data_IF_488418535052
#
_entry.id   IF_488418535052
#
_cell.length_a   1.000
_cell.length_b   1.000
_cell.length_c   1.000
_cell.angle_alpha   90.00
_cell.angle_beta   90.00
_cell.angle_gamma   90.00
#
_symmetry.space_group_name_H-M   'P 1'
#
loop_
_entity.id
_entity.type
_entity.pdbx_description
1 polymer ?
#
# COMPACT_ATOMS: atom_id res chain seq x y z
N UNK A 1 7.34 0.72 25.28
CA UNK A 1 8.05 1.40 23.79
C UNK A 1 8.88 0.50 23.60
N UNK A 2 10.05 -0.97 24.16
CA UNK A 2 11.03 -1.42 23.45
C UNK A 2 10.22 -2.15 21.91
N UNK A 3 9.46 -2.46 21.62
CA UNK A 3 8.74 -3.02 20.45
C UNK A 3 8.89 -2.04 19.03
N UNK A 4 8.25 -0.90 19.27
CA UNK A 4 8.50 -0.09 18.81
C UNK A 4 10.33 0.33 18.28
N UNK A 5 10.79 0.38 19.04
CA UNK A 5 12.17 0.33 19.13
C UNK A 5 13.22 -0.77 18.41
N UNK A 6 12.25 -1.36 18.39
CA UNK A 6 13.18 -3.38 18.36
C UNK A 6 12.71 -2.83 16.23
N UNK A 7 11.53 -2.43 15.78
CA UNK A 7 10.94 -2.63 14.76
C UNK A 7 11.58 -1.50 13.78
N UNK A 8 12.33 -0.57 14.65
CA UNK A 8 12.77 0.71 13.84
C UNK A 8 11.31 1.73 13.50
N UNK A 9 10.54 1.25 13.48
CA UNK A 9 9.12 1.92 13.20
C UNK A 9 9.60 3.76 13.94
N UNK A 10 10.03 3.95 14.95
CA UNK A 10 10.06 5.27 15.16
C UNK A 10 10.59 6.24 14.11
N UNK A 11 11.52 5.74 12.87
CA UNK A 11 12.20 6.26 12.28
C UNK A 11 12.14 5.85 11.04
N UNK A 12 11.93 4.70 10.40
CA UNK A 12 11.10 4.59 8.55
C UNK A 12 9.91 5.02 8.89
N UNK A 13 9.10 4.40 9.75
CA UNK A 13 7.25 4.90 9.38
C UNK A 13 7.14 6.13 9.47
N UNK A 14 7.59 7.48 10.30
CA UNK A 14 7.60 8.71 9.89
C UNK A 14 8.26 9.44 8.84
N UNK A 15 9.65 8.38 8.21
CA UNK A 15 10.49 9.22 7.32
C UNK A 15 9.42 8.70 5.61
N UNK A 16 9.16 7.70 5.72
CA UNK A 16 8.25 7.20 4.66
C UNK A 16 6.42 7.83 4.39
N UNK A 17 5.92 8.11 5.90
CA UNK A 17 4.98 9.42 6.09
C UNK A 17 5.33 10.43 5.36
N UNK A 18 6.35 11.22 5.88
CA UNK A 18 7.00 12.53 5.34
C UNK A 18 6.89 12.40 3.58
N UNK A 19 7.73 11.59 3.12
CA UNK A 19 7.86 10.94 2.24
C UNK A 19 6.60 11.37 1.09
N UNK A 20 5.43 10.26 1.77
CA UNK A 20 4.43 10.50 1.40
C UNK A 20 3.42 11.41 1.08
N UNK A 21 3.49 11.86 2.03
CA UNK A 21 3.02 13.69 2.05
C UNK A 21 3.68 14.64 1.12
N UNK A 22 4.55 14.57 0.76
CA UNK A 22 5.61 15.26 0.38
C UNK A 22 5.22 14.92 -1.51
N UNK A 23 5.24 13.58 -1.49
CA UNK A 23 4.47 13.16 -3.18
C UNK A 23 3.46 13.69 -3.72
N UNK A 24 2.28 13.34 -2.80
CA UNK A 24 1.35 14.00 -2.62
C UNK A 24 1.00 15.39 -2.99
N UNK A 25 1.51 16.64 -2.54
CA UNK A 25 1.79 17.57 -2.94
C UNK A 25 2.55 18.18 -4.14
N UNK A 26 3.55 17.15 -4.33
CA UNK A 26 4.79 17.61 -5.52
C UNK A 26 3.89 16.72 -7.12
N UNK A 27 3.30 15.40 -6.85
CA UNK A 27 2.74 15.16 -7.89
C UNK A 27 1.14 15.31 -8.15
N UNK A 28 0.72 16.66 -8.09
CA UNK A 28 -0.91 16.57 -8.32
C UNK A 28 -1.44 16.40 -10.05
N UNK A 29 -1.88 15.87 -10.07
CA UNK A 29 -2.59 15.52 -11.47
C UNK A 29 -1.48 14.87 -12.24
N UNK A 30 -0.25 15.10 -12.67
CA UNK A 30 0.57 14.85 -13.25
C UNK A 30 0.50 13.81 -13.56
N UNK A 31 0.70 13.36 -14.96
CA UNK A 31 0.45 12.31 -15.92
C UNK A 31 2.01 12.08 -16.61
N UNK A 32 2.01 10.79 -17.19
CA UNK A 32 3.48 10.20 -17.89
C UNK A 32 2.77 9.42 -18.89
N UNK A 33 3.27 9.39 -19.86
CA UNK A 33 2.78 8.65 -21.61
C UNK A 33 3.99 7.71 -21.15
N UNK A 34 3.39 6.02 -20.50
CA UNK A 34 4.30 5.06 -20.68
C UNK A 34 3.28 3.63 -21.41
N UNK A 35 4.96 3.35 -22.24
CA UNK A 35 4.19 2.40 -23.52
C UNK A 35 3.02 1.24 -22.52
N UNK A 36 2.25 1.24 -23.10
CA UNK A 36 1.37 -0.26 -23.01
C UNK A 36 1.84 -1.34 -23.91
N UNK A 37 1.52 -2.36 -23.57
CA UNK A 37 0.97 -3.37 -24.31
C UNK A 37 -0.14 -3.97 -24.76
N UNK A 38 -0.97 -3.26 -24.28
CA UNK A 38 -2.58 -3.23 -24.76
C UNK A 38 -3.40 -2.37 -25.67
N UNK A 39 -2.63 -0.83 -25.04
CA UNK A 39 -3.09 0.34 -25.53
C UNK A 39 -2.41 1.41 -25.97
N UNK A 40 -1.06 1.17 -26.77
CA UNK A 40 -0.40 1.95 -27.08
C UNK A 40 0.29 2.99 -26.05
N UNK A 41 0.56 4.62 -26.20
CA UNK A 41 0.74 5.14 -24.69
C UNK A 41 -0.38 5.40 -23.96
N UNK A 42 -0.13 4.73 -22.64
CA UNK A 42 -1.25 4.80 -21.69
C UNK A 42 -0.99 6.25 -21.06
N UNK A 43 -1.56 7.22 -20.57
CA UNK A 43 -1.25 8.37 -19.81
C UNK A 43 -1.48 7.90 -17.84
N UNK A 44 -0.34 7.45 -17.75
CA UNK A 44 -0.78 6.90 -16.46
C UNK A 44 -0.18 8.00 -15.33
N UNK A 45 -1.31 8.34 -14.25
CA UNK A 45 -0.95 9.02 -13.21
C UNK A 45 -0.06 9.01 -12.03
N UNK A 46 1.05 9.54 -11.82
CA UNK A 46 2.11 9.22 -11.29
C UNK A 46 1.67 9.06 -9.95
N UNK A 47 0.26 9.43 -9.09
CA UNK A 47 -0.46 9.44 -7.57
C UNK A 47 -0.37 7.54 -8.11
N UNK A 48 -0.60 6.66 -8.36
CA UNK A 48 -0.31 5.29 -8.44
C UNK A 48 1.00 4.97 -7.68
N UNK A 49 1.98 5.68 -8.24
CA UNK A 49 3.65 5.38 -6.98
C UNK A 49 3.58 6.18 -6.09
N UNK A 50 3.03 6.93 -5.04
CA UNK A 50 2.75 7.62 -4.10
C UNK A 50 2.98 6.30 -2.93
N UNK A 51 1.99 5.65 -3.02
CA UNK A 51 2.09 4.79 -1.96
C UNK A 51 3.38 3.57 -1.82
N UNK A 52 3.81 3.48 -2.49
CA UNK A 52 5.09 2.38 -2.40
C UNK A 52 5.91 2.76 -1.79
N UNK A 53 6.63 4.05 -1.24
CA UNK A 53 7.47 4.24 -0.36
C UNK A 53 6.60 4.08 1.33
N UNK A 54 5.76 4.16 1.02
CA UNK A 54 4.84 4.01 2.59
C UNK A 54 4.53 2.51 2.66
N UNK A 55 3.83 1.48 1.65
CA UNK A 55 4.05 -0.04 1.75
C UNK A 55 5.25 -0.06 2.54
N UNK A 56 6.36 -0.08 1.08
CA UNK A 56 8.10 -0.62 1.68
C UNK A 56 8.62 -0.18 2.88
N UNK A 57 8.52 1.26 3.36
CA UNK A 57 8.54 1.52 4.58
C UNK A 57 7.89 0.63 5.87
N UNK A 58 6.04 0.16 5.63
CA UNK A 58 5.52 -0.74 6.49
C UNK A 58 6.55 -2.07 6.61
N UNK A 59 6.57 -2.84 5.20
CA UNK A 59 7.14 -3.88 4.80
C UNK A 59 8.69 -4.34 6.16
N UNK A 60 9.37 -3.18 5.68
CA UNK A 60 10.81 -3.14 6.66
C UNK A 60 10.44 -2.80 7.83
N UNK A 61 9.63 -2.11 8.04
CA UNK A 61 9.19 -2.48 9.59
C UNK A 61 8.91 -3.82 10.27
N UNK A 62 8.03 -4.42 9.62
CA UNK A 62 7.60 -5.78 9.86
C UNK A 62 8.74 -7.26 9.69
N UNK A 63 9.92 -6.84 8.82
CA UNK A 63 10.98 -7.68 8.55
C UNK A 63 12.24 -7.38 9.60
N UNK A 64 11.95 -6.73 10.26
CA UNK A 64 12.71 -6.42 11.09
C UNK A 64 12.74 -7.30 12.59
N UNK A 65 11.85 -8.32 12.39
CA UNK A 65 11.67 -9.42 13.61
C UNK A 65 12.85 -9.63 14.04
N UNK A 66 12.97 -9.73 15.73
CA UNK A 66 13.82 -10.63 16.35
C UNK A 66 13.56 -11.84 16.80
N UNK A 67 13.49 -12.56 15.90
CA UNK A 67 13.11 -13.94 16.16
C UNK A 67 12.87 -14.86 17.57
N UNK A 68 14.42 -14.33 17.81
CA UNK A 68 14.49 -14.90 19.21
C UNK A 68 13.88 -14.59 20.56
N UNK A 69 13.90 -13.03 20.36
CA UNK A 69 12.58 -12.58 21.28
C UNK A 69 11.45 -12.43 21.63
N UNK A 70 10.60 -12.80 20.41
CA UNK A 70 9.35 -12.73 20.25
C UNK A 70 8.54 -14.64 20.24
N UNK A 71 10.00 -15.52 20.02
CA UNK A 71 9.25 -16.83 20.66
C UNK A 71 9.43 -16.81 22.27
N UNK A 72 9.77 -15.89 22.96
CA UNK A 72 9.42 -16.40 24.35
C UNK A 72 8.60 -15.21 25.01
N UNK A 73 8.38 -13.80 23.93
CA UNK A 73 7.00 -13.24 24.33
C UNK A 73 5.71 -13.36 24.75
N UNK A 74 5.86 -12.92 26.45
CA UNK A 74 4.14 -13.63 26.84
C UNK A 74 3.05 -12.53 26.29
N UNK A 75 3.44 -11.48 25.06
CA UNK A 75 2.30 -11.10 24.36
C UNK A 75 2.26 -11.36 23.24
N UNK A 76 1.07 -11.21 22.48
CA UNK A 76 0.64 -11.68 21.33
C UNK A 76 1.72 -9.95 20.08
N UNK A 77 2.63 -10.81 19.94
CA UNK A 77 2.95 -9.38 18.95
C UNK A 77 2.48 -9.09 17.51
N UNK A 78 1.73 -10.50 17.41
CA UNK A 78 0.84 -10.20 16.06
C UNK A 78 0.04 -9.52 16.06
N UNK A 79 -0.88 -9.22 17.40
CA UNK A 79 -2.08 -8.18 17.25
C UNK A 79 -1.54 -6.24 17.06
N UNK A 80 -0.14 -6.09 17.86
CA UNK A 80 0.38 -5.29 18.30
C UNK A 80 0.91 -4.84 16.27
N UNK A 81 1.09 -5.92 15.53
CA UNK A 81 1.84 -5.69 14.18
C UNK A 81 0.50 -5.20 13.27
N UNK A 82 -0.72 -6.24 13.82
CA UNK A 82 -1.88 -5.80 12.95
C UNK A 82 -2.22 -4.44 13.17
N UNK A 83 -2.43 -4.09 14.39
CA UNK A 83 -2.28 -2.61 15.16
C UNK A 83 -1.66 -1.38 14.23
N UNK A 84 -0.26 -1.56 14.05
CA UNK A 84 0.77 -1.07 12.92
C UNK A 84 0.03 -0.75 12.03
N UNK A 85 -0.25 -1.92 11.39
CA UNK A 85 -0.50 -1.80 9.99
C UNK A 85 -1.84 -1.05 9.97
N UNK A 86 -2.79 -1.46 10.99
CA UNK A 86 -4.44 -0.50 10.74
C UNK A 86 -3.81 0.85 10.97
N UNK A 87 -3.14 1.45 11.67
CA UNK A 87 -3.38 2.52 12.36
C UNK A 87 -2.17 3.50 11.10
N UNK A 88 -0.96 3.17 10.34
CA UNK A 88 -0.28 3.97 9.07
C UNK A 88 -1.59 3.55 8.02
N UNK A 89 -2.47 2.35 7.66
CA UNK A 89 -3.48 2.41 6.79
C UNK A 89 -4.49 3.75 6.88
N UNK A 90 -4.74 3.76 8.19
CA UNK A 90 -5.88 4.99 8.38
C UNK A 90 -5.25 6.65 8.30
N UNK A 91 -4.23 6.56 8.70
CA UNK A 91 -3.12 7.77 8.83
C UNK A 91 -3.06 8.44 7.28
N UNK A 92 -2.79 7.02 6.44
CA UNK A 92 -2.27 7.41 4.85
C UNK A 92 -3.97 7.49 4.21
N UNK A 93 -5.36 6.82 4.59
CA UNK A 93 -6.57 7.33 4.20
C UNK A 93 -6.75 8.41 4.33
N UNK A 94 -6.74 8.95 6.13
CA UNK A 94 -7.08 10.50 6.48
C UNK A 94 -5.98 11.72 5.76
N UNK A 95 -4.61 11.22 6.05
CA UNK A 95 -3.71 11.93 4.72
C UNK A 95 -3.85 12.65 3.58
N UNK A 96 -4.45 11.29 2.27
CA UNK A 96 -4.53 11.77 1.41
C UNK A 96 -6.34 12.19 0.98
N UNK A 97 -6.98 11.72 1.88
CA UNK A 97 -8.70 12.44 1.81
C UNK A 97 -8.44 14.08 2.66
N UNK A 98 -7.71 14.51 3.55
CA UNK A 98 -7.80 15.61 3.72
C UNK A 98 -6.42 16.47 2.73
N UNK A 99 -5.95 16.03 1.82
CA UNK A 99 -4.66 16.63 1.16
C UNK A 99 -5.98 16.91 -0.87
N UNK A 100 -6.56 16.10 -0.79
CA UNK A 100 -7.48 15.63 -1.75
C UNK A 100 -8.72 17.30 -1.44
N UNK A 101 -9.06 17.19 -0.25
CA UNK A 101 -9.79 18.52 0.01
C UNK A 101 -9.01 19.64 -0.09
N UNK A 102 -7.94 19.74 0.56
CA UNK A 102 -7.04 21.06 0.63
C UNK A 102 -6.73 21.42 -1.18
N UNK A 103 -6.24 20.83 -1.37
CA UNK A 103 -5.78 21.18 -3.19
C UNK A 103 -6.61 20.82 -4.06
N UNK A 104 -7.74 20.78 -3.98
CA UNK A 104 -9.09 20.58 -5.02
C UNK A 104 -8.72 19.57 -5.89
N UNK A 105 -7.75 18.30 -5.62
CA UNK A 105 -7.75 17.27 -6.82
C UNK A 105 -8.05 16.32 -6.13
N UNK A 106 -9.35 15.86 -6.90
CA UNK A 106 -10.32 14.06 -6.67
C UNK A 106 -9.11 12.83 -7.10
N UNK A 107 -7.64 13.42 -7.76
CA UNK A 107 -6.90 11.86 -7.97
C UNK A 107 -6.11 12.11 -6.43
N UNK A 108 -5.66 12.90 -5.79
CA UNK A 108 -5.03 12.46 -4.37
C UNK A 108 -6.16 11.82 -3.48
N UNK A 109 -7.39 11.90 -4.06
CA UNK A 109 -8.02 11.22 -2.77
C UNK A 109 -7.93 9.54 -2.96
N UNK A 110 -7.85 9.51 -4.24
CA UNK A 110 -8.10 7.76 -4.81
C UNK A 110 -6.23 7.13 -4.31
N UNK A 111 -5.15 7.72 -4.04
CA UNK A 111 -3.38 7.54 -3.00
C UNK A 111 -3.98 6.93 -2.08
N UNK A 112 -5.42 7.24 -0.80
CA UNK A 112 -5.58 6.58 -0.08
C UNK A 112 -6.26 5.42 0.22
N UNK A 113 -7.36 4.86 -1.01
CA UNK A 113 -7.78 3.76 -1.12
C UNK A 113 -6.21 2.42 -1.74
N UNK A 114 -5.74 3.33 -2.32
CA UNK A 114 -4.75 2.41 -3.32
C UNK A 114 -3.94 2.30 -2.59
N UNK A 115 -3.34 2.48 -1.71
CA UNK A 115 -2.66 2.47 -0.62
C UNK A 115 -3.22 1.58 0.62
N UNK A 116 -4.31 1.35 0.66
CA UNK A 116 -5.16 0.58 1.51
C UNK A 116 -4.85 -1.22 0.75
N UNK A 117 -5.29 -0.98 -0.50
CA UNK A 117 -4.93 -1.68 -1.45
C UNK A 117 -3.66 -3.19 -1.49
N UNK A 118 -2.96 -1.96 -1.54
CA UNK A 118 -0.93 -2.32 -2.04
C UNK A 118 -0.93 -3.00 -0.58
N UNK A 119 -1.33 -2.77 0.77
CA UNK A 119 -1.07 -2.89 1.73
C UNK A 119 -1.71 -3.84 1.81
N UNK A 120 -2.79 -4.25 1.71
CA UNK A 120 -3.20 -5.43 1.55
C UNK A 120 -2.68 -7.10 0.95
N UNK A 121 -2.43 -6.41 -0.16
CA UNK A 121 -1.79 -7.03 -1.66
C UNK A 121 0.02 -7.79 -0.87
N UNK A 122 0.41 -6.99 -0.19
CA UNK A 122 2.08 -7.04 0.59
C UNK A 122 1.90 -7.85 1.52
N UNK A 123 0.65 -7.98 2.76
CA UNK A 123 0.68 -8.59 3.87
C UNK A 123 0.07 -10.30 3.39
N UNK A 124 -0.84 -10.25 2.27
CA UNK A 124 -0.57 -11.38 1.38
C UNK A 124 0.49 -12.36 0.95
N UNK A 125 1.13 -11.24 -0.14
CA UNK A 125 2.07 -11.66 -0.48
C UNK A 125 3.30 -12.01 0.45
N UNK A 126 3.47 -11.24 1.28
CA UNK A 126 4.42 -11.83 2.67
C UNK A 126 4.01 -13.40 3.05
N UNK A 127 3.13 -13.41 3.43
CA UNK A 127 2.56 -15.24 4.13
C UNK A 127 2.56 -16.02 3.33
N UNK A 128 2.34 -15.49 1.56
CA UNK A 128 2.67 -16.95 0.69
C UNK A 128 4.27 -16.90 0.28
N UNK A 129 5.03 -15.68 0.28
CA UNK A 129 6.72 -15.73 -0.15
C UNK A 129 7.39 -15.20 0.40
N UNK A 130 7.21 -14.98 1.94
CA UNK A 130 7.92 -14.10 2.95
C UNK A 130 8.17 -13.29 2.40
N UNK A 131 9.53 -12.71 2.67
CA UNK A 131 10.48 -11.62 2.08
C UNK A 131 10.28 -11.09 0.80
N UNK A 132 10.33 -11.79 0.42
CA UNK A 132 10.34 -11.44 -1.63
C UNK A 132 8.45 -10.90 -1.81
N UNK A 133 7.94 -11.33 -0.79
CA UNK A 133 6.53 -10.90 -1.26
C UNK A 133 6.24 -9.41 -0.76
N UNK A 134 7.11 -8.39 -0.23
CA UNK A 134 7.29 -7.13 -0.08
C UNK A 134 7.32 -6.22 -1.76
N UNK A 135 7.41 -7.07 -2.56
CA UNK A 135 7.79 -6.47 -4.11
C UNK A 135 6.51 -6.62 -4.57
N UNK A 136 5.91 -7.46 -4.28
CA UNK A 136 4.64 -7.29 -5.45
C UNK A 136 3.91 -6.33 -5.44
N UNK A 137 3.51 -5.24 -4.44
CA UNK A 137 2.74 -4.47 -4.51
C UNK A 137 3.62 -3.33 -6.12
N UNK A 138 4.88 -3.33 -6.42
CA UNK A 138 5.14 -2.84 -7.10
C UNK A 138 5.24 -3.10 -8.49
N UNK A 139 5.34 -5.11 -8.18
CA UNK A 139 5.26 -5.52 -9.55
C UNK A 139 3.64 -5.75 -9.96
N UNK A 140 2.52 -5.24 -9.09
CA UNK A 140 1.33 -5.17 -9.52
C UNK A 140 1.16 -3.22 -10.12
N UNK A 141 1.94 -2.63 -9.57
CA UNK A 141 1.48 -1.36 -10.37
C UNK A 141 2.33 -1.48 -11.49
N UNK A 142 3.34 -1.82 -11.76
CA UNK A 142 4.28 -2.31 -13.12
C UNK A 142 3.45 -3.06 -14.15
N UNK A 143 2.39 -3.85 -13.34
CA UNK A 143 1.36 -4.84 -14.55
C UNK A 143 -0.16 -3.85 -14.86
N UNK A 144 -0.42 -3.16 -14.31
CA UNK A 144 -0.97 -2.17 -14.26
C UNK A 144 -0.86 -0.33 -15.32
N UNK A 145 0.47 -0.66 -14.67
CA UNK A 145 1.15 -0.12 -16.17
C UNK A 145 0.99 -0.51 -17.46
N UNK A 146 1.75 -1.55 -17.73
CA UNK A 146 1.71 -2.16 -19.19
C UNK A 146 0.47 -3.26 -19.44
N UNK A 147 -0.29 -3.57 -18.96
CA UNK A 147 -1.73 -4.38 -19.26
C UNK A 147 -3.04 -3.86 -19.03
N UNK A 148 -2.90 -2.47 -18.04
CA UNK A 148 -4.07 -2.45 -17.58
C UNK A 148 -5.35 -1.48 -17.78
N UNK A 149 -4.67 -1.13 -19.08
CA UNK A 149 -4.98 -0.18 -20.12
C UNK A 149 -5.89 -0.56 -21.64
N UNK A 150 -7.39 -0.26 -21.89
CA UNK A 150 -7.85 -0.21 -22.90
C UNK A 150 -7.21 1.04 -24.07
N UNK A 151 -7.19 0.86 -25.46
CA UNK A 151 -7.01 1.44 -26.63
C UNK A 151 -8.27 2.77 -26.50
N UNK A 152 -7.86 3.94 -26.05
CA UNK A 152 -8.58 5.00 -25.53
C UNK A 152 -8.25 5.50 -24.17
N UNK A 153 -6.97 4.82 -23.39
CA UNK A 153 -6.98 5.25 -22.21
C UNK A 153 -7.41 4.73 -20.73
N UNK A 154 -9.25 4.13 -21.48
CA UNK A 154 -9.70 3.08 -20.15
C UNK A 154 -9.30 2.34 -19.40
N UNK A 155 -9.41 2.56 -17.81
CA UNK A 155 -9.16 1.33 -16.96
C UNK A 155 -9.56 0.00 -17.21
N UNK A 156 -9.35 -0.95 -17.43
CA UNK A 156 -9.56 -2.33 -16.85
C UNK A 156 -10.56 -2.52 -16.21
N UNK A 157 -11.67 -2.91 -15.42
CA UNK A 157 -12.06 -2.75 -13.82
C UNK A 157 -11.57 -3.66 -13.16
N UNK A 158 -10.49 -4.68 -13.72
CA UNK A 158 -9.45 -5.35 -12.70
C UNK A 158 -9.04 -4.77 -11.88
N UNK A 159 -8.08 -3.86 -12.26
CA UNK A 159 -7.39 -2.68 -12.00
C UNK A 159 -6.87 -1.82 -10.85
N UNK A 160 -8.34 -1.86 -10.57
CA UNK A 160 -8.86 -0.91 -9.10
C UNK A 160 -7.94 -0.33 -9.00
N UNK A 161 -6.88 0.81 -9.15
CA UNK A 161 -5.75 1.40 -8.98
C UNK A 161 -6.12 2.65 -9.64
N UNK A 162 -6.56 2.86 -11.26
CA UNK A 162 -6.35 3.66 -11.81
C UNK A 162 -7.94 4.28 -11.76
N UNK A 163 -8.74 3.29 -11.50
CA UNK A 163 -10.43 4.12 -11.33
C UNK A 163 -10.44 5.07 -10.43
N UNK A 164 -11.68 5.79 -11.38
CA UNK A 164 -11.89 7.32 -10.42
C UNK A 164 -12.21 6.82 -9.01
N UNK A 165 -12.00 8.04 -7.55
CA UNK A 165 -12.25 8.19 -6.86
C UNK A 165 -13.49 7.52 -5.90
N UNK A 166 -15.21 7.91 -6.92
CA UNK A 166 -16.81 7.48 -7.06
C UNK A 166 -16.77 6.05 -7.35
N UNK A 167 -15.52 5.12 -7.87
CA UNK A 167 -16.11 3.57 -8.05
C UNK A 167 -16.40 2.83 -6.94
N UNK A 168 -17.12 2.08 -6.37
CA UNK A 168 -17.88 1.52 -5.41
C UNK A 168 -17.00 0.15 -5.35
N UNK A 169 -16.93 -0.46 -6.57
CA UNK A 169 -16.06 -1.81 -6.94
C UNK A 169 -15.03 -1.54 -6.44
N UNK A 170 -14.04 -0.64 -6.78
CA UNK A 170 -12.31 -0.35 -6.25
C UNK A 170 -12.19 -0.10 -5.24
N UNK A 171 -13.63 0.32 -4.21
CA UNK A 171 -13.80 1.20 -2.64
C UNK A 171 -13.66 -0.38 -2.03
N UNK A 172 -14.69 -1.32 -2.60
CA UNK A 172 -14.88 -2.40 -1.94
C UNK A 172 -13.49 -3.64 -2.06
N UNK A 173 -13.11 -3.58 -3.24
CA UNK A 173 -12.22 -3.94 -3.66
C UNK A 173 -10.60 -3.84 -2.94
N UNK A 174 -10.45 -2.87 -2.62
CA UNK A 174 -9.40 -2.00 -1.92
C UNK A 174 -9.62 -2.54 -0.14
N UNK A 175 -10.74 -2.36 0.52
CA UNK A 175 -11.05 -3.04 1.71
C UNK A 175 -10.95 -4.34 1.78
N UNK A 176 -11.50 -4.92 1.06
CA UNK A 176 -11.60 -6.52 1.04
C UNK A 176 -10.04 -6.95 0.72
N UNK A 177 -9.20 -6.58 0.27
CA UNK A 177 -7.75 -6.83 -0.29
C UNK A 177 -7.03 -6.41 1.33
N UNK A 178 -7.67 -5.66 1.79
CA UNK A 178 -6.97 -4.69 3.13
C UNK A 178 -7.31 -5.74 4.31
N UNK A 179 -8.56 -6.43 4.41
CA UNK A 179 -9.03 -6.86 5.11
C UNK A 179 -8.48 -8.48 5.67
N UNK A 180 -8.47 -8.71 3.96
CA UNK A 180 -8.02 -10.25 3.87
C UNK A 180 -6.30 -10.51 4.54
N UNK A 181 -5.89 -9.24 4.11
CA UNK A 181 -4.19 -9.02 4.30
C UNK A 181 -3.78 -9.23 6.23
N UNK A 182 -5.05 -8.46 6.65
CA UNK A 182 -4.79 -8.47 8.28
C UNK A 182 -5.13 -9.90 8.52
N UNK A 183 -6.20 -9.96 8.02
CA UNK A 183 -6.70 -11.76 8.46
C UNK A 183 -5.19 -12.74 8.41
N UNK A 184 -4.91 -12.83 7.21
CA UNK A 184 -3.84 -13.98 6.34
C UNK A 184 -2.39 -12.91 7.58
N UNK A 185 -2.52 -12.25 7.94
CA UNK A 185 -0.88 -11.70 8.99
C UNK A 185 -1.51 -12.24 10.16
N UNK A 186 -2.36 -12.28 11.05
CA UNK A 186 -2.79 -12.35 12.18
C UNK A 186 -2.86 -14.17 12.62
N UNK A 187 -3.44 -14.12 10.96
CA UNK A 187 -3.12 -16.11 11.17
C UNK A 187 -1.70 -16.72 10.74
N UNK A 188 -1.17 -16.59 9.47
CA UNK A 188 -0.02 -17.00 9.32
C UNK A 188 1.29 -16.93 10.38
N UNK A 189 1.23 -15.45 11.12
CA UNK A 189 1.97 -15.23 11.93
C UNK A 189 2.26 -16.19 13.46
N UNK A 190 1.50 -17.56 13.00
CA UNK A 190 1.24 -18.17 14.18
C UNK A 190 2.03 -19.81 14.00
N UNK A 191 2.55 -19.93 12.26
CA UNK A 191 3.79 -20.66 12.07
C UNK A 191 5.08 -20.25 11.06
N UNK A 192 6.01 -19.99 12.67
CA UNK A 192 7.88 -20.00 12.04
C UNK A 192 7.93 -21.14 11.62
N UNK A 193 7.57 -21.91 10.20
CA UNK A 193 8.68 -22.85 9.48
C UNK A 193 10.15 -22.40 9.76
#
# INVERSE_FOLDING_TARGET
MWWVKARRAHTVLPAALVLYVLLLVLFQGDSVALPSLTGGSAQVVLALFIPVPLVSGLAMCLDTCLSAAESTAVRPVRYLDGGLVAAVAVTAVVTSALAAVALGDAVIGTVGRNTLFLTGLMLIARALFGRPGALLPTAWILTVCLCGFRPGNDAYPWTVLPEPLGAPHAAAGALLMFGAGLVVQIRYARNPS
#
